data_IF_483241499799
#
_entry.id   IF_483241499799
#
_cell.length_a   1.000
_cell.length_b   1.000
_cell.length_c   1.000
_cell.angle_alpha   90.00
_cell.angle_beta   90.00
_cell.angle_gamma   90.00
#
_symmetry.space_group_name_H-M   'P 1'
#
loop_
_entity.id
_entity.type
_entity.pdbx_description
1 polymer ?
#
# COMPACT_ATOMS: atom_id res chain seq x y z
N UNK A 1 19.92 -5.46 -21.70
CA UNK A 1 18.67 -4.64 -21.78
C UNK A 1 17.86 -5.12 -20.91
N UNK A 2 18.12 -4.36 -19.63
CA UNK A 2 16.61 -5.21 -18.52
C UNK A 2 15.44 -4.54 -18.85
N UNK A 3 14.50 -5.41 -19.26
CA UNK A 3 12.82 -4.95 -19.49
C UNK A 3 12.25 -4.75 -17.83
N UNK A 4 12.74 -5.14 -16.89
CA UNK A 4 12.15 -4.99 -15.54
C UNK A 4 12.85 -5.33 -14.42
N UNK A 5 12.41 -5.32 -13.47
CA UNK A 5 13.61 -5.14 -11.94
C UNK A 5 13.08 -6.93 -11.97
N UNK A 6 14.08 -7.78 -11.32
CA UNK A 6 13.99 -8.81 -11.04
C UNK A 6 14.23 -9.82 -12.17
N UNK A 7 14.46 -9.61 -13.15
CA UNK A 7 14.41 -10.20 -14.42
C UNK A 7 14.99 -11.66 -14.63
N UNK A 8 16.27 -11.47 -13.95
CA UNK A 8 16.61 -12.80 -13.65
C UNK A 8 16.26 -13.96 -12.85
N UNK A 9 15.86 -13.29 -11.68
CA UNK A 9 15.01 -14.37 -10.87
C UNK A 9 13.60 -14.66 -11.27
N UNK A 10 12.75 -14.10 -12.16
CA UNK A 10 11.52 -14.20 -12.68
C UNK A 10 12.41 -15.60 -13.69
N UNK A 11 13.34 -15.05 -14.47
CA UNK A 11 13.52 -16.65 -15.38
C UNK A 11 13.89 -17.41 -15.12
N UNK A 12 15.20 -17.57 -13.39
CA UNK A 12 15.52 -18.81 -13.34
C UNK A 12 14.47 -19.45 -12.54
N UNK A 13 13.59 -18.58 -11.88
CA UNK A 13 11.94 -19.31 -11.03
C UNK A 13 11.15 -19.72 -12.32
N UNK A 14 10.87 -19.19 -13.19
CA UNK A 14 10.09 -19.87 -14.47
C UNK A 14 11.16 -21.21 -14.61
N UNK A 15 12.16 -21.20 -15.31
CA UNK A 15 12.57 -22.37 -15.58
C UNK A 15 12.32 -23.45 -14.90
N UNK A 16 13.33 -23.34 -13.27
CA UNK A 16 12.71 -24.24 -12.71
C UNK A 16 11.67 -24.86 -12.68
N UNK A 17 10.18 -24.07 -12.47
CA UNK A 17 9.15 -24.61 -12.42
C UNK A 17 9.05 -25.51 -13.80
N UNK A 18 9.24 -25.11 -14.47
CA UNK A 18 9.37 -25.75 -16.04
C UNK A 18 9.47 -26.92 -16.43
N UNK A 19 10.97 -27.19 -15.57
CA UNK A 19 11.52 -28.08 -15.45
C UNK A 19 11.03 -29.35 -14.59
N UNK A 20 10.90 -28.54 -13.43
CA UNK A 20 10.14 -29.35 -12.31
C UNK A 20 8.60 -30.13 -12.60
N UNK A 21 7.73 -28.97 -13.48
CA UNK A 21 6.60 -29.18 -14.06
C UNK A 21 7.08 -31.18 -15.03
N UNK A 22 7.58 -30.82 -15.76
CA UNK A 22 8.31 -31.46 -16.58
C UNK A 22 8.83 -33.07 -16.18
N UNK A 23 9.64 -32.72 -15.18
CA UNK A 23 10.11 -34.46 -14.47
C UNK A 23 8.90 -34.83 -13.60
N UNK A 24 8.10 -33.84 -12.99
CA UNK A 24 6.93 -34.79 -12.18
C UNK A 24 5.93 -35.34 -13.35
N UNK A 25 5.59 -34.53 -14.84
CA UNK A 25 4.52 -35.15 -15.87
C UNK A 25 5.46 -36.82 -16.02
N UNK A 26 6.69 -36.67 -16.61
CA UNK A 26 6.93 -38.02 -16.63
C UNK A 26 7.37 -39.32 -15.77
N UNK A 27 7.38 -38.55 -14.27
CA UNK A 27 7.40 -39.63 -13.13
C UNK A 27 6.45 -40.36 -13.37
N UNK A 28 5.13 -39.34 -13.48
CA UNK A 28 3.17 -39.72 -13.46
C UNK A 28 3.86 -40.86 -14.41
N UNK A 29 3.74 -40.17 -15.40
CA UNK A 29 3.90 -41.27 -17.01
C UNK A 29 4.79 -42.54 -16.35
N UNK A 30 5.81 -42.47 -16.57
CA UNK A 30 6.40 -43.63 -15.86
C UNK A 30 5.34 -44.74 -14.76
N UNK A 31 5.13 -44.13 -14.29
CA UNK A 31 4.46 -44.91 -12.51
C UNK A 31 3.09 -45.30 -12.92
N UNK A 32 2.39 -44.71 -13.78
CA UNK A 32 1.20 -45.14 -14.92
C UNK A 32 1.47 -46.57 -15.50
N UNK A 33 2.44 -46.36 -16.22
CA UNK A 33 3.02 -47.75 -17.18
C UNK A 33 3.83 -48.91 -16.38
N UNK A 34 4.27 -48.43 -15.41
CA UNK A 34 4.69 -49.19 -14.32
C UNK A 34 3.44 -50.20 -13.55
N UNK A 35 2.60 -49.07 -12.87
CA UNK A 35 1.47 -49.72 -12.40
C UNK A 35 0.55 -51.04 -13.49
N UNK A 36 0.34 -50.25 -14.48
CA UNK A 36 -0.25 -50.83 -15.80
C UNK A 36 0.24 -52.39 -16.30
N UNK A 37 1.95 -52.76 -15.61
CA UNK A 37 2.63 -53.58 -15.57
C UNK A 37 2.34 -54.66 -14.86
N UNK A 38 2.29 -54.05 -13.72
CA UNK A 38 2.01 -54.98 -12.47
C UNK A 38 0.66 -55.18 -11.64
N UNK A 39 -0.35 -54.45 -11.91
CA UNK A 39 -1.50 -54.56 -11.10
C UNK A 39 -2.27 -53.30 -12.05
N UNK A 40 -2.98 -53.49 -13.32
CA UNK A 40 -3.93 -52.60 -14.33
C UNK A 40 -5.02 -52.52 -13.86
N UNK A 41 -5.80 -53.37 -13.07
CA UNK A 41 -6.87 -52.36 -12.32
C UNK A 41 -6.56 -51.06 -11.60
N UNK A 42 -5.98 -51.03 -10.62
CA UNK A 42 -5.62 -50.02 -10.03
C UNK A 42 -5.35 -48.39 -10.89
N UNK A 43 -4.81 -49.10 -12.32
CA UNK A 43 -4.34 -48.28 -13.01
C UNK A 43 -6.16 -46.91 -13.69
N UNK A 44 -6.84 -48.53 -13.98
CA UNK A 44 -8.36 -47.68 -13.91
C UNK A 44 -8.80 -46.74 -12.39
N UNK A 45 -8.73 -47.54 -11.92
CA UNK A 45 -9.12 -47.10 -10.80
C UNK A 45 -8.85 -45.42 -10.42
N UNK A 46 -7.28 -45.27 -10.80
CA UNK A 46 -6.59 -44.04 -10.89
C UNK A 46 -7.47 -43.01 -11.78
N UNK A 47 -7.43 -43.43 -12.84
CA UNK A 47 -7.84 -42.84 -13.87
C UNK A 47 -9.30 -42.59 -13.95
N UNK A 48 -10.46 -43.63 -13.70
CA UNK A 48 -11.66 -43.23 -13.09
C UNK A 48 -11.86 -41.80 -11.91
N UNK A 49 -10.77 -42.69 -10.70
CA UNK A 49 -11.23 -40.65 -9.84
C UNK A 49 -10.75 -39.89 -10.43
N UNK A 50 -9.99 -39.58 -11.28
CA UNK A 50 -8.72 -38.70 -12.17
C UNK A 50 -9.91 -37.66 -12.59
N UNK A 51 -10.81 -38.66 -13.67
CA UNK A 51 -12.03 -37.92 -14.36
C UNK A 51 -12.80 -37.82 -13.88
N UNK A 52 -13.44 -38.48 -12.95
CA UNK A 52 -14.66 -38.22 -11.77
C UNK A 52 -14.33 -37.01 -11.17
N UNK A 53 -13.38 -36.47 -10.56
CA UNK A 53 -12.89 -34.95 -9.85
C UNK A 53 -12.84 -34.16 -11.32
N UNK A 54 -12.48 -34.59 -12.18
CA UNK A 54 -12.07 -33.30 -13.09
C UNK A 54 -13.82 -32.92 -13.74
N UNK A 55 -14.68 -33.95 -13.64
CA UNK A 55 -16.09 -33.60 -14.51
C UNK A 55 -16.61 -32.78 -13.19
N UNK A 56 -16.38 -33.37 -11.51
CA UNK A 56 -16.77 -32.98 -10.17
C UNK A 56 -16.46 -31.23 -10.18
N UNK A 57 -15.20 -30.75 -10.28
CA UNK A 57 -15.24 -29.68 -10.30
C UNK A 57 -14.97 -28.97 -11.34
N UNK A 58 -15.37 -29.09 -12.45
CA UNK A 58 -15.96 -28.65 -14.36
C UNK A 58 -17.47 -28.24 -13.85
N UNK A 59 -18.25 -29.27 -12.83
CA UNK A 59 -19.36 -29.05 -12.75
C UNK A 59 -20.03 -27.69 -11.26
N UNK A 60 -18.82 -28.34 -10.59
CA UNK A 60 -19.11 -27.10 -9.27
C UNK A 60 -18.34 -26.13 -9.82
N UNK A 61 -17.45 -25.26 -10.52
CA UNK A 61 -16.61 -23.87 -10.87
C UNK A 61 -17.75 -23.37 -11.80
N UNK A 62 -19.20 -24.00 -12.64
CA UNK A 62 -19.77 -23.77 -13.67
C UNK A 62 -21.16 -23.25 -12.41
N UNK A 63 -21.55 -24.44 -11.66
CA UNK A 63 -22.77 -23.72 -10.78
C UNK A 63 -22.45 -22.88 -9.14
N UNK A 64 -21.32 -23.06 -8.91
CA UNK A 64 -21.11 -22.06 -7.50
C UNK A 64 -20.11 -20.67 -7.81
N UNK A 65 -19.75 -19.89 -6.90
CA UNK A 65 -19.48 -18.54 -7.18
C UNK A 65 -18.68 -18.71 -5.92
N UNK A 66 -18.95 -19.32 -4.77
CA UNK A 66 -18.07 -19.63 -3.95
C UNK A 66 -16.86 -20.58 -3.95
N UNK A 67 -17.00 -22.00 -4.74
CA UNK A 67 -15.98 -22.88 -5.16
C UNK A 67 -14.90 -22.14 -6.03
N UNK A 68 -15.66 -21.28 -7.51
CA UNK A 68 -14.99 -20.02 -8.05
C UNK A 68 -13.68 -19.81 -7.27
N UNK A 69 -14.46 -18.84 -6.14
CA UNK A 69 -13.33 -18.22 -5.60
C UNK A 69 -12.58 -18.84 -4.33
N UNK A 70 -13.06 -19.70 -3.80
CA UNK A 70 -12.02 -20.51 -3.22
C UNK A 70 -11.09 -21.31 -4.36
N UNK A 71 -11.58 -22.06 -5.55
CA UNK A 71 -10.01 -22.45 -6.40
C UNK A 71 -9.19 -21.91 -6.39
N UNK A 72 -9.47 -19.88 -6.77
CA UNK A 72 -8.65 -19.00 -6.88
C UNK A 72 -7.82 -18.40 -5.80
N UNK A 73 -8.02 -18.52 -4.74
CA UNK A 73 -7.39 -18.38 -3.23
C UNK A 73 -6.74 -19.56 -2.56
N UNK A 74 -7.55 -21.06 -3.26
CA UNK A 74 -6.79 -21.61 -2.50
C UNK A 74 -6.63 -23.25 -3.03
N UNK A 75 -6.34 -22.92 -4.12
CA UNK A 75 -5.93 -23.82 -5.44
C UNK A 75 -5.24 -24.95 -4.49
N UNK A 76 -4.20 -24.74 -3.92
CA UNK A 76 -3.45 -26.02 -3.59
C UNK A 76 -4.00 -26.45 -2.34
N UNK A 77 -4.31 -26.28 -1.60
CA UNK A 77 -5.11 -26.82 -0.54
C UNK A 77 -6.10 -27.49 -0.72
N UNK A 78 -7.17 -27.16 -1.97
CA UNK A 78 -8.25 -28.27 -2.44
C UNK A 78 -7.82 -28.89 -3.32
N UNK A 79 -6.49 -29.02 -4.63
CA UNK A 79 -5.73 -30.24 -4.65
C UNK A 79 -5.09 -30.96 -3.81
N UNK A 80 -4.82 -30.75 -2.66
CA UNK A 80 -4.23 -31.68 -1.86
C UNK A 80 -5.09 -32.01 -1.02
N UNK A 81 -6.37 -31.62 -0.70
CA UNK A 81 -7.64 -32.62 -0.33
C UNK A 81 -8.09 -33.68 -1.15
N UNK A 82 -8.62 -33.12 -2.59
CA UNK A 82 -8.60 -34.15 -3.46
C UNK A 82 -7.87 -35.30 -3.99
N UNK A 83 -6.19 -35.13 -3.84
CA UNK A 83 -5.36 -36.07 -3.63
C UNK A 83 -5.31 -36.68 -3.01
N UNK A 84 -5.12 -36.38 -1.64
CA UNK A 84 -5.41 -37.16 -0.59
C UNK A 84 -7.04 -38.17 -0.50
N UNK A 85 -8.12 -37.74 -1.27
CA UNK A 85 -9.35 -38.70 -0.92
C UNK A 85 -8.95 -39.44 -1.80
N UNK A 86 -8.27 -38.99 -3.10
CA UNK A 86 -8.01 -40.13 -4.09
C UNK A 86 -7.16 -41.48 -3.69
N UNK A 87 -6.22 -40.83 -2.79
CA UNK A 87 -5.10 -41.86 -2.51
C UNK A 87 -5.69 -42.87 -1.36
N UNK A 88 -6.82 -42.37 -0.60
CA UNK A 88 -7.62 -43.13 0.38
C UNK A 88 -8.62 -44.03 -0.69
N UNK A 89 -9.02 -43.52 -1.91
CA UNK A 89 -9.77 -44.46 -2.84
C UNK A 89 -8.92 -45.56 -3.27
N UNK A 90 -7.67 -45.41 -3.70
CA UNK A 90 -6.94 -46.18 -4.31
C UNK A 90 -6.60 -47.62 -3.39
N UNK A 91 -6.50 -46.57 -1.94
CA UNK A 91 -5.90 -47.79 -0.49
C UNK A 91 -7.47 -48.89 -0.47
N UNK A 92 -8.43 -47.96 -0.56
CA UNK A 92 -9.64 -48.90 0.10
C UNK A 92 -9.73 -50.15 -0.85
N UNK A 93 -9.84 -49.51 -2.45
CA UNK A 93 -9.72 -50.32 -3.36
C UNK A 93 -8.66 -51.86 -3.31
N UNK A 94 -7.41 -51.15 -3.09
CA UNK A 94 -6.38 -52.35 -3.02
C UNK A 94 -6.45 -53.39 -1.81
N UNK A 95 -7.07 -52.80 -0.34
CA UNK A 95 -8.23 -53.92 0.53
C UNK A 95 -9.05 -54.52 0.09
N UNK A 96 -9.86 -53.88 -0.62
CA UNK A 96 -10.50 -54.72 -0.74
C UNK A 96 -10.27 -55.83 -1.80
N UNK A 97 -9.85 -55.65 -2.80
CA UNK A 97 -9.09 -56.68 -3.57
C UNK A 97 -8.48 -57.50 -3.15
N UNK A 98 -7.49 -57.20 -2.19
CA UNK A 98 -6.64 -58.22 -1.40
C UNK A 98 -7.77 -59.45 -0.41
N UNK A 99 -8.80 -58.83 -0.31
CA UNK A 99 -9.60 -59.23 0.74
C UNK A 99 -10.52 -60.22 -0.16
N UNK A 100 -11.05 -60.03 -1.17
CA UNK A 100 -12.13 -60.67 -2.07
C UNK A 100 -11.72 -61.24 -3.24
N UNK A 101 -10.65 -60.94 -3.91
CA UNK A 101 -10.23 -61.73 -4.76
C UNK A 101 -8.72 -62.10 -4.96
N UNK A 102 -8.27 -62.67 -5.81
CA UNK A 102 -6.82 -63.36 -6.07
C UNK A 102 -5.77 -62.41 -5.40
N UNK A 103 -5.21 -63.24 -4.58
CA UNK A 103 -4.35 -62.27 -3.33
C UNK A 103 -2.80 -61.64 -4.74
N UNK A 104 -3.05 -60.32 -5.00
CA UNK A 104 -1.72 -59.43 -5.24
C UNK A 104 -0.36 -59.98 -4.44
N UNK A 105 0.50 -60.27 -4.73
CA UNK A 105 1.73 -60.57 -3.55
C UNK A 105 2.07 -59.75 -3.61
N UNK A 106 2.41 -59.86 -1.70
CA UNK A 106 2.32 -58.59 -0.49
C UNK A 106 2.59 -57.19 -1.18
N UNK A 107 4.53 -57.86 -1.54
CA UNK A 107 5.35 -57.06 -2.74
C UNK A 107 4.34 -55.85 -3.28
N UNK A 108 3.72 -56.27 -4.55
CA UNK A 108 3.29 -55.78 -5.34
C UNK A 108 2.08 -54.46 -4.50
N UNK A 109 1.42 -55.37 -3.70
CA UNK A 109 0.52 -54.45 -3.41
C UNK A 109 1.23 -53.03 -2.43
N UNK A 110 2.72 -53.53 -1.51
CA UNK A 110 3.28 -51.93 -1.16
C UNK A 110 4.04 -51.68 -1.96
N UNK A 111 4.38 -51.74 -3.13
CA UNK A 111 4.86 -50.91 -4.26
C UNK A 111 3.68 -50.00 -4.93
N UNK A 112 2.50 -51.15 -4.68
CA UNK A 112 1.67 -50.16 -5.51
C UNK A 112 0.93 -48.96 -4.92
N UNK A 113 0.79 -49.30 -3.50
CA UNK A 113 0.83 -48.43 -2.49
C UNK A 113 1.75 -47.54 -2.74
N UNK A 114 2.74 -47.51 -2.58
CA UNK A 114 3.55 -46.40 -2.24
C UNK A 114 3.95 -45.39 -3.22
N UNK A 115 4.09 -46.27 -4.84
CA UNK A 115 4.00 -45.46 -5.96
C UNK A 115 2.92 -44.35 -5.92
N UNK A 116 1.25 -44.90 -5.58
CA UNK A 116 0.40 -44.48 -5.48
C UNK A 116 0.56 -43.18 -4.56
N UNK A 117 1.06 -43.04 -3.52
CA UNK A 117 1.19 -41.86 -2.68
C UNK A 117 2.12 -40.91 -3.46
N UNK A 118 3.47 -41.05 -4.16
CA UNK A 118 3.96 -40.62 -4.44
C UNK A 118 3.56 -39.85 -5.70
N UNK A 119 2.75 -40.68 -6.65
CA UNK A 119 2.26 -40.13 -7.97
C UNK A 119 1.18 -39.14 -7.49
N UNK A 120 0.21 -39.08 -6.77
CA UNK A 120 -0.61 -38.10 -6.16
C UNK A 120 0.12 -36.89 -5.63
N UNK A 121 0.93 -36.90 -5.10
CA UNK A 121 2.13 -35.74 -4.92
C UNK A 121 2.48 -34.99 -5.73
N UNK A 122 3.04 -35.66 -6.71
CA UNK A 122 3.68 -35.42 -8.21
C UNK A 122 2.99 -34.83 -9.16
N UNK A 123 1.04 -35.32 -9.08
CA UNK A 123 0.18 -34.43 -9.70
C UNK A 123 -0.08 -33.15 -9.29
N UNK A 124 -0.02 -33.05 -7.30
CA UNK A 124 -0.56 -31.93 -6.80
C UNK A 124 0.57 -30.61 -7.49
N UNK A 125 2.37 -31.10 -7.48
CA UNK A 125 3.24 -30.20 -7.37
C UNK A 125 3.55 -29.97 -8.95
N UNK A 126 2.85 -30.70 -9.79
CA UNK A 126 2.43 -30.11 -11.39
C UNK A 126 1.07 -29.25 -11.71
N UNK A 127 0.58 -29.46 -11.17
CA UNK A 127 -0.74 -28.96 -11.05
C UNK A 127 -0.44 -27.05 -10.78
N UNK A 128 0.02 -27.04 -9.57
CA UNK A 128 0.49 -25.96 -9.19
C UNK A 128 1.29 -25.00 -9.87
N UNK A 129 2.65 -25.55 -10.41
CA UNK A 129 3.70 -25.06 -11.64
C UNK A 129 3.13 -24.85 -12.50
N UNK A 130 2.48 -25.37 -12.89
CA UNK A 130 1.28 -25.25 -14.35
C UNK A 130 0.60 -23.85 -14.11
N UNK A 131 -0.02 -23.79 -13.24
CA UNK A 131 -1.11 -22.83 -12.87
C UNK A 131 -0.38 -21.80 -12.32
N UNK A 132 0.98 -21.63 -11.87
CA UNK A 132 2.50 -20.72 -11.55
C UNK A 132 2.69 -19.77 -13.08
N UNK A 133 2.81 -21.21 -13.95
CA UNK A 133 4.26 -20.51 -15.06
C UNK A 133 2.74 -20.10 -16.00
N UNK A 134 1.28 -20.42 -15.88
CA UNK A 134 0.18 -19.37 -16.80
C UNK A 134 0.04 -18.51 -16.42
N UNK A 135 0.03 -17.95 -14.96
CA UNK A 135 -0.22 -16.75 -14.30
C UNK A 135 1.07 -15.92 -14.76
N UNK A 136 2.43 -15.93 -15.07
CA UNK A 136 3.84 -15.52 -15.31
C UNK A 136 3.88 -15.97 -16.91
N UNK A 137 2.76 -16.35 -17.64
CA UNK A 137 3.49 -16.60 -18.60
C UNK A 137 3.00 -14.87 -19.77
N UNK A 138 2.60 -13.80 -19.18
CA UNK A 138 2.55 -12.68 -19.95
C UNK A 138 4.21 -12.28 -19.60
N UNK A 139 4.40 -12.54 -18.57
CA UNK A 139 6.26 -12.25 -18.25
C UNK A 139 7.14 -12.87 -18.89
N UNK A 140 7.05 -14.02 -19.04
CA UNK A 140 7.97 -15.64 -19.64
C UNK A 140 7.82 -14.91 -20.84
N UNK A 141 7.00 -15.05 -21.82
CA UNK A 141 6.62 -14.57 -23.34
C UNK A 141 7.29 -13.39 -23.72
N UNK A 142 7.17 -11.99 -23.12
CA UNK A 142 7.55 -10.86 -23.35
C UNK A 142 9.11 -11.24 -23.13
N UNK A 143 9.71 -12.05 -22.29
CA UNK A 143 11.24 -12.17 -21.79
C UNK A 143 11.89 -13.11 -22.95
N UNK A 144 11.35 -13.90 -23.50
CA UNK A 144 11.88 -15.01 -24.65
C UNK A 144 11.17 -14.66 -25.88
N UNK A 145 10.06 -14.07 -26.22
CA UNK A 145 9.54 -13.83 -27.67
C UNK A 145 9.78 -12.17 -28.02
N UNK A 146 11.10 -12.14 -28.48
CA UNK A 146 11.42 -10.61 -28.62
C UNK A 146 10.55 -9.51 -30.12
N UNK A 147 8.99 -9.96 -30.40
CA UNK A 147 7.73 -9.94 -31.18
C UNK A 147 6.77 -9.53 -31.31
N UNK A 148 6.18 -9.91 -29.69
CA UNK A 148 5.39 -9.16 -28.70
C UNK A 148 5.49 -8.35 -27.82
N UNK A 149 5.02 -7.28 -28.41
CA UNK A 149 5.02 -6.00 -27.51
C UNK A 149 3.80 -6.36 -26.51
N UNK A 150 4.54 -6.24 -24.96
CA UNK A 150 3.49 -6.31 -23.61
C UNK A 150 2.80 -5.50 -23.99
N UNK A 151 1.42 -5.79 -24.52
CA UNK A 151 -0.01 -5.91 -24.42
C UNK A 151 -0.71 -6.93 -23.19
N UNK A 152 0.05 -6.35 -21.61
CA UNK A 152 -0.52 -6.95 -20.58
C UNK A 152 -2.10 -7.57 -21.70
N UNK A 153 -2.35 -8.43 -21.63
CA UNK A 153 -3.52 -8.96 -21.46
C UNK A 153 -4.69 -8.71 -20.16
N UNK A 154 -5.29 -7.63 -20.20
CA UNK A 154 -5.46 -6.80 -18.74
C UNK A 154 -6.34 -8.05 -17.99
N UNK A 155 -5.77 -8.63 -16.85
CA UNK A 155 -5.86 -9.30 -15.73
C UNK A 155 -7.43 -9.55 -16.10
N UNK A 156 -7.96 -10.87 -16.72
CA UNK A 156 -9.46 -11.29 -16.55
C UNK A 156 -10.19 -10.44 -16.00
N UNK A 157 -10.69 -9.47 -15.85
CA UNK A 157 -12.37 -9.20 -15.73
C UNK A 157 -12.33 -9.26 -14.08
N UNK A 158 -11.73 -8.73 -12.96
CA UNK A 158 -11.45 -8.58 -11.92
C UNK A 158 -12.17 -7.71 -11.80
N UNK A 159 -13.14 -7.66 -10.87
CA UNK A 159 -13.71 -6.37 -10.34
C UNK A 159 -12.95 -5.04 -10.30
N UNK A 160 -12.55 -4.73 -11.15
CA UNK A 160 -11.40 -3.71 -10.59
C UNK A 160 -11.84 -2.45 -10.29
N UNK A 161 -11.51 -1.67 -9.04
CA UNK A 161 -12.31 -0.12 -8.83
C UNK A 161 -12.58 0.64 -9.98
N UNK A 162 -12.10 0.27 -11.67
CA UNK A 162 -12.40 0.74 -12.51
C UNK A 162 -14.05 0.31 -12.90
N UNK A 163 -14.47 -0.94 -12.55
CA UNK A 163 -15.65 -1.10 -13.02
C UNK A 163 -16.51 -0.57 -12.30
N UNK A 164 -16.18 -0.60 -10.95
CA UNK A 164 -17.35 0.37 -10.08
C UNK A 164 -17.44 2.34 -11.00
N UNK A 165 -16.61 2.35 -11.47
CA UNK A 165 -16.76 3.75 -11.94
C UNK A 165 -17.46 3.62 -13.40
N UNK A 166 -18.08 2.54 -13.81
CA UNK A 166 -18.85 2.80 -15.21
C UNK A 166 -19.60 3.50 -14.74
N UNK A 167 -20.04 4.33 -15.36
CA UNK A 167 -21.51 5.34 -15.13
C UNK A 167 -23.24 4.69 -15.33
N UNK A 168 -23.16 3.73 -15.87
CA UNK A 168 -24.53 2.52 -15.08
C UNK A 168 -24.00 2.21 -13.61
N UNK A 169 -23.20 1.40 -13.53
CA UNK A 169 -22.62 1.13 -11.95
C UNK A 169 -22.09 2.17 -10.90
N UNK A 170 -21.81 3.19 -11.10
CA UNK A 170 -21.42 4.23 -10.35
C UNK A 170 -22.63 5.15 -9.53
N UNK A 171 -23.60 5.06 -10.83
CA UNK A 171 -24.93 5.76 -10.07
C UNK A 171 -25.91 4.84 -8.70
N UNK A 172 -25.99 3.55 -9.20
CA UNK A 172 -26.59 2.78 -8.45
C UNK A 172 -26.05 2.66 -6.81
N UNK A 173 -24.68 2.22 -6.86
CA UNK A 173 -23.70 2.03 -5.42
C UNK A 173 -23.63 3.54 -4.66
N UNK A 174 -23.70 4.70 -5.61
CA UNK A 174 -23.63 6.18 -4.90
C UNK A 174 -24.93 6.21 -4.15
N UNK A 175 -26.23 6.09 -5.21
CA UNK A 175 -27.32 6.36 -4.34
C UNK A 175 -27.80 5.42 -3.63
N UNK A 176 -27.50 4.24 -2.91
CA UNK A 176 -27.26 3.52 -1.83
C UNK A 176 -26.41 3.74 -0.79
N UNK A 177 -24.73 4.18 -1.18
CA UNK A 177 -24.21 5.08 -0.07
C UNK A 177 -24.78 6.34 0.65
N UNK A 178 -24.94 6.95 -0.65
CA UNK A 178 -25.86 8.19 -0.01
C UNK A 178 -27.31 7.96 0.91
N UNK A 179 -27.78 6.82 0.49
CA UNK A 179 -29.00 6.65 1.49
C UNK A 179 -28.34 6.31 2.62
N UNK A 180 -27.75 5.80 2.84
CA UNK A 180 -27.04 5.10 4.16
C UNK A 180 -26.61 6.23 5.19
N UNK A 181 -25.61 6.89 4.31
CA UNK A 181 -25.19 8.17 5.44
C UNK A 181 -25.66 9.61 5.76
N UNK A 182 -26.94 9.73 4.78
CA UNK A 182 -27.49 11.05 4.59
C UNK A 182 -29.13 10.35 4.55
N UNK A 183 -29.89 10.07 4.55
CA UNK A 183 -31.16 9.37 4.49
C UNK A 183 -31.45 9.89 2.99
N UNK A 184 -30.95 10.30 1.95
CA UNK A 184 -31.45 10.67 0.72
C UNK A 184 -31.94 9.77 0.39
N UNK A 185 -33.14 9.75 -0.48
CA UNK A 185 -33.75 8.98 -1.41
C UNK A 185 -34.22 9.57 -2.88
N UNK A 186 -33.11 10.89 -3.57
CA UNK A 186 -33.36 10.77 -4.62
C UNK A 186 -32.73 10.13 -5.66
N UNK A 187 -33.32 10.14 -6.81
CA UNK A 187 -32.69 8.72 -7.68
C UNK A 187 -32.20 9.92 -8.97
N UNK A 188 -32.06 10.91 -9.11
CA UNK A 188 -31.01 11.70 -9.85
C UNK A 188 -30.06 12.30 -8.60
N UNK A 189 -29.00 11.74 -9.32
CA UNK A 189 -27.31 12.64 -8.74
C UNK A 189 -26.72 13.13 -10.02
N UNK A 190 -25.94 14.14 -9.76
CA UNK A 190 -24.82 14.14 -10.95
C UNK A 190 -23.56 13.82 -9.61
N UNK A 191 -22.56 12.98 -10.56
CA UNK A 191 -21.73 12.24 -10.63
C UNK A 191 -20.48 12.80 -11.70
N UNK A 192 -19.23 13.46 -10.95
CA UNK A 192 -18.50 13.72 -11.43
C UNK A 192 -17.10 13.22 -11.02
N UNK A 193 -16.07 13.37 -12.21
CA UNK A 193 -14.76 12.96 -11.69
C UNK A 193 -13.83 13.87 -10.97
N UNK A 194 -13.55 13.71 -9.71
CA UNK A 194 -12.33 14.37 -9.08
C UNK A 194 -11.16 13.40 -9.49
N UNK A 195 -10.49 14.23 -9.75
CA UNK A 195 -8.91 13.84 -9.57
C UNK A 195 -8.17 14.10 -8.37
N UNK A 196 -7.26 12.85 -7.98
CA UNK A 196 -6.84 12.68 -6.41
C UNK A 196 -5.47 13.67 -6.74
N UNK A 197 -4.82 13.10 -7.88
CA UNK A 197 -3.66 13.06 -7.84
C UNK A 197 -2.64 11.65 -7.34
N UNK A 198 -3.43 10.70 -6.95
CA UNK A 198 -2.96 9.52 -6.31
C UNK A 198 -3.18 8.28 -6.89
N UNK A 199 -2.61 7.45 -7.64
CA UNK A 199 -2.50 6.49 -8.21
C UNK A 199 -3.18 5.52 -7.22
N UNK A 200 -4.38 4.91 -7.95
CA UNK A 200 -5.53 3.63 -7.55
C UNK A 200 -6.06 4.18 -5.92
N UNK A 201 -6.06 5.54 -6.47
CA UNK A 201 -7.20 6.33 -5.29
C UNK A 201 -8.18 7.27 -6.16
N UNK A 202 -9.35 6.88 -6.33
CA UNK A 202 -10.70 6.98 -7.25
C UNK A 202 -11.58 8.61 -6.27
N UNK A 203 -11.69 9.33 -7.13
CA UNK A 203 -12.85 9.96 -5.98
C UNK A 203 -13.68 10.90 -7.12
N UNK A 204 -15.25 11.06 -6.74
CA UNK A 204 -16.26 11.62 -7.17
C UNK A 204 -16.67 12.19 -6.62
N UNK A 205 -16.73 13.34 -7.36
CA UNK A 205 -17.60 14.72 -6.50
C UNK A 205 -19.71 14.58 -7.05
N UNK A 206 -19.87 14.20 -5.51
CA UNK A 206 -21.71 13.79 -6.15
C UNK A 206 -22.25 15.26 -5.34
N UNK A 207 -23.14 15.58 -6.49
CA UNK A 207 -23.92 17.15 -6.12
C UNK A 207 -25.71 16.58 -6.24
N UNK A 208 -26.30 16.26 -4.76
CA UNK A 208 -28.15 16.51 -5.02
C UNK A 208 -28.45 17.58 -4.59
N UNK A 209 -30.11 17.85 -3.97
CA UNK A 209 -30.06 18.91 -3.63
C UNK A 209 -30.35 19.22 -1.70
N UNK A 210 -29.47 18.36 -1.44
CA UNK A 210 -29.10 18.06 0.12
C UNK A 210 -27.36 18.43 0.47
N UNK A 211 -26.90 18.97 -0.79
CA UNK A 211 -25.57 18.99 -1.08
C UNK A 211 -24.43 18.84 -2.03
N UNK A 212 -23.28 18.81 -1.63
CA UNK A 212 -21.84 18.53 -2.18
C UNK A 212 -21.53 17.41 -1.52
N UNK A 213 -21.21 16.30 -2.37
CA UNK A 213 -20.31 15.15 -1.11
C UNK A 213 -19.07 15.08 -2.15
N UNK A 214 -18.02 14.53 -1.68
CA UNK A 214 -16.95 13.81 -2.16
C UNK A 214 -16.80 12.27 -1.74
N UNK A 215 -16.65 11.34 -2.52
CA UNK A 215 -16.98 10.03 -2.77
C UNK A 215 -15.32 9.57 -2.89
N UNK A 216 -14.82 8.77 -2.19
CA UNK A 216 -13.25 8.62 -2.02
C UNK A 216 -13.32 6.56 -2.09
N UNK A 217 -13.09 6.17 -3.30
CA UNK A 217 -12.55 4.64 -3.28
C UNK A 217 -11.13 4.62 -3.45
N UNK A 218 -10.69 3.68 -2.64
CA UNK A 218 -9.22 3.04 -2.19
C UNK A 218 -9.44 1.37 -3.04
N UNK A 219 -8.60 1.45 -3.47
CA UNK A 219 -8.29 -0.07 -4.36
C UNK A 219 -7.68 -1.06 -3.25
N UNK A 220 -7.56 -1.86 -3.13
CA UNK A 220 -7.33 -2.81 -2.18
C UNK A 220 -5.72 -2.73 -1.95
N UNK A 221 -4.46 -2.61 -2.87
CA UNK A 221 -3.23 -1.90 -2.37
C UNK A 221 -3.36 -0.76 -1.87
N UNK A 222 -4.21 0.24 -1.27
CA UNK A 222 -4.06 0.93 -1.35
C UNK A 222 -5.06 1.37 0.36
N UNK A 223 -5.27 0.00 0.79
CA UNK A 223 -6.74 -0.10 1.42
C UNK A 223 -5.73 0.29 3.42
N UNK A 224 -4.33 0.33 3.30
CA UNK A 224 -3.54 1.01 4.52
C UNK A 224 -4.20 3.12 4.92
N UNK A 225 -4.14 3.18 3.51
CA UNK A 225 -4.14 4.91 3.19
C UNK A 225 -5.64 5.23 3.63
N UNK A 226 -6.67 3.82 3.32
CA UNK A 226 -7.84 4.60 3.89
C UNK A 226 -7.83 5.03 5.07
N UNK A 227 -7.69 3.68 5.81
CA UNK A 227 -7.87 3.13 6.88
C UNK A 227 -6.84 4.44 7.21
N UNK A 228 -6.11 4.88 7.42
CA UNK A 228 -4.99 5.79 7.93
C UNK A 228 -5.95 7.44 7.43
N UNK A 229 -6.36 7.44 6.65
CA UNK A 229 -6.96 8.94 6.40
C UNK A 229 -8.66 8.79 7.28
N UNK A 230 -9.07 7.71 7.44
CA UNK A 230 -10.31 7.70 8.26
C UNK A 230 -9.89 7.58 9.97
N UNK A 231 -8.69 7.56 10.23
CA UNK A 231 -8.45 7.37 11.69
C UNK A 231 -8.53 8.89 11.64
N UNK A 232 -7.17 9.53 11.10
CA UNK A 232 -7.62 11.06 11.90
C UNK A 232 -8.22 11.92 11.55
N UNK A 233 -9.89 11.78 10.94
CA UNK A 233 -11.16 12.10 10.32
C UNK A 233 -11.89 11.62 11.54
N UNK A 234 -12.14 10.58 12.31
CA UNK A 234 -12.55 10.29 13.15
C UNK A 234 -12.25 10.44 14.96
N UNK A 235 -11.04 11.32 14.59
CA UNK A 235 -10.93 11.93 16.08
C UNK A 235 -11.46 13.72 16.10
N UNK A 236 -11.86 13.92 14.70
CA UNK A 236 -12.68 15.20 14.57
C UNK A 236 -11.56 16.34 15.33
N UNK A 237 -10.24 16.23 15.13
CA UNK A 237 -9.27 17.40 15.27
C UNK A 237 -10.16 18.72 14.93
N UNK A 238 -10.20 20.14 16.12
CA UNK A 238 -10.57 21.10 16.06
C UNK A 238 -9.44 21.81 14.71
N UNK A 239 -10.45 22.85 14.15
CA UNK A 239 -9.27 23.36 13.06
C UNK A 239 -8.74 22.66 12.01
N UNK A 240 -9.07 21.50 11.76
CA UNK A 240 -8.31 20.69 10.84
C UNK A 240 -8.89 21.62 9.49
N UNK A 241 -7.91 21.57 8.69
CA UNK A 241 -8.69 22.54 6.95
C UNK A 241 -9.11 20.91 6.17
N UNK A 242 -10.29 20.02 7.01
CA UNK A 242 -10.49 19.18 6.30
C UNK A 242 -12.17 19.63 5.94
N UNK A 243 -12.77 18.67 4.33
CA UNK A 243 -14.22 18.23 4.83
C UNK A 243 -14.60 17.79 5.63
N UNK A 244 -15.91 17.56 5.53
CA UNK A 244 -16.50 17.21 6.91
C UNK A 244 -16.64 15.48 6.82
N UNK A 245 -16.14 14.37 7.22
CA UNK A 245 -16.49 13.39 7.55
C UNK A 245 -18.15 12.91 8.03
N UNK A 246 -18.33 11.87 6.96
CA UNK A 246 -19.76 11.67 7.27
C UNK A 246 -19.48 10.23 7.65
N UNK A 247 -18.60 9.31 7.22
CA UNK A 247 -18.28 8.16 7.95
C UNK A 247 -17.45 7.15 6.85
N UNK A 248 -17.42 6.18 6.61
CA UNK A 248 -16.42 5.18 5.68
C UNK A 248 -17.52 3.86 5.86
N UNK A 249 -17.15 3.12 4.63
CA UNK A 249 -18.14 1.86 4.58
C UNK A 249 -16.87 1.06 3.38
N UNK A 250 -17.78 -0.22 2.89
CA UNK A 250 -16.56 -1.10 2.47
C UNK A 250 -18.14 -1.09 1.59
N UNK A 251 -17.17 -0.77 0.05
CA UNK A 251 -18.34 -1.26 -1.43
C UNK A 251 -17.10 -2.73 -2.07
N UNK A 252 -18.55 -3.90 -2.11
CA UNK A 252 -17.62 -4.70 -2.17
C UNK A 252 -16.37 -4.95 -1.55
N UNK A 253 -15.26 -5.21 -2.08
CA UNK A 253 -13.59 -5.29 -1.83
C UNK A 253 -13.00 -3.96 -1.55
N UNK A 254 -13.74 -2.89 -1.84
CA UNK A 254 -12.78 -1.62 -1.68
C UNK A 254 -13.15 -0.03 -0.51
N UNK A 255 -12.37 0.10 0.46
CA UNK A 255 -12.38 0.89 1.29
C UNK A 255 -13.41 2.34 0.62
N UNK A 256 -14.82 2.54 1.26
CA UNK A 256 -14.88 4.12 0.72
C UNK A 256 -15.11 4.77 2.12
N UNK A 257 -14.77 6.24 1.44
CA UNK A 257 -14.54 7.43 2.54
C UNK A 257 -15.59 8.19 1.96
N UNK A 258 -16.47 8.56 2.69
CA UNK A 258 -17.65 9.83 2.27
C UNK A 258 -17.58 11.13 3.41
N UNK A 259 -17.44 12.03 2.33
CA UNK A 259 -17.20 13.45 3.07
C UNK A 259 -18.01 14.65 2.25
N UNK A 260 -18.70 15.67 3.56
CA UNK A 260 -20.05 16.46 2.63
C UNK A 260 -18.30 17.98 2.23
N UNK A 261 -18.71 18.16 1.31
CA UNK A 261 -17.91 19.59 0.50
C UNK A 261 -18.71 20.80 0.82
N UNK A 262 -18.41 21.59 1.40
CA UNK A 262 -18.62 23.11 1.58
C UNK A 262 -19.01 23.24 -0.06
N UNK A 263 -19.97 23.98 -0.30
CA UNK A 263 -20.20 24.69 -1.53
C UNK A 263 -18.69 25.66 -1.79
N UNK A 264 -18.13 25.52 -3.13
CA UNK A 264 -16.94 25.92 -3.70
C UNK A 264 -16.62 24.99 -5.33
N UNK A 265 -15.49 25.02 -5.04
CA UNK A 265 -14.48 25.06 -6.26
C UNK A 265 -12.95 24.55 -5.98
N UNK A 266 -12.83 23.39 -7.02
CA UNK A 266 -10.91 23.32 -7.09
C UNK A 266 -10.08 24.05 -7.23
N UNK A 267 -9.33 24.90 -7.07
CA UNK A 267 -8.32 26.36 -7.12
C UNK A 267 -7.89 25.94 -8.68
N UNK A 268 -7.54 26.75 -9.38
CA UNK A 268 -6.98 27.22 -10.75
C UNK A 268 -5.32 26.76 -10.60
N UNK A 269 -4.38 26.32 -11.77
CA UNK A 269 -2.99 26.23 -11.40
C UNK A 269 -2.45 27.33 -10.59
N UNK A 270 -2.82 28.56 -11.32
CA UNK A 270 -2.27 30.33 -10.74
C UNK A 270 -2.35 30.39 -9.37
N UNK A 271 -3.72 29.86 -8.72
CA UNK A 271 -4.26 30.15 -7.37
C UNK A 271 -3.82 29.69 -6.35
N UNK A 272 -2.94 28.19 -6.53
CA UNK A 272 -3.02 26.93 -6.28
C UNK A 272 -1.39 27.37 -5.14
N UNK A 273 -0.56 28.37 -5.40
CA UNK A 273 0.05 28.99 -4.30
C UNK A 273 -0.09 29.50 -3.45
N UNK A 274 -0.97 30.55 -3.57
CA UNK A 274 -1.70 31.69 -2.80
C UNK A 274 -2.43 30.57 -1.91
N UNK A 275 -2.74 29.61 -2.22
CA UNK A 275 -3.83 29.13 -0.92
C UNK A 275 -3.20 28.23 -0.20
N UNK A 276 -2.19 27.87 -0.33
CA UNK A 276 -1.21 26.47 0.33
C UNK A 276 -0.33 27.16 1.21
N UNK A 277 0.09 28.51 2.32
CA UNK A 277 0.45 29.11 2.72
C UNK A 277 -1.08 28.91 4.12
N UNK A 278 -1.92 30.04 3.87
CA UNK A 278 -3.44 29.58 4.65
C UNK A 278 -3.45 27.98 5.02
N UNK A 279 -3.11 27.16 4.27
CA UNK A 279 -3.52 25.81 4.52
C UNK A 279 -2.14 25.45 5.43
N UNK A 280 -0.87 25.68 5.43
CA UNK A 280 0.10 25.27 6.04
C UNK A 280 0.30 26.19 7.55
N UNK A 281 -0.67 27.40 7.69
CA UNK A 281 -1.14 28.12 9.30
C UNK A 281 -2.07 27.15 9.84
N UNK A 282 -3.01 26.57 8.84
CA UNK A 282 -4.11 25.58 9.66
C UNK A 282 -3.76 24.64 10.08
N UNK A 283 -2.85 24.18 9.76
CA UNK A 283 -2.05 22.71 9.94
C UNK A 283 -1.64 23.04 11.02
N UNK A 284 -0.75 23.83 11.38
CA UNK A 284 0.11 24.34 12.33
C UNK A 284 -0.67 24.99 13.77
N UNK A 285 -2.06 25.39 13.73
CA UNK A 285 -2.82 25.51 14.67
C UNK A 285 -3.99 24.70 14.79
N UNK A 286 -4.04 23.72 13.80
CA UNK A 286 -4.66 22.25 14.53
C UNK A 286 -4.17 21.58 15.93
N UNK A 287 -4.50 21.47 16.67
CA UNK A 287 -3.72 20.34 18.10
C UNK A 287 -4.16 19.24 17.67
N UNK A 288 -3.30 18.09 17.52
CA UNK A 288 -3.53 17.15 17.37
C UNK A 288 -3.94 16.86 18.87
N UNK A 289 -5.15 15.87 19.05
CA UNK A 289 -5.43 14.85 20.64
C UNK A 289 -3.68 14.22 21.03
N UNK A 290 -4.01 14.49 22.32
CA UNK A 290 -3.20 13.70 23.00
C UNK A 290 -2.93 12.21 22.64
N UNK A 291 -4.34 11.14 22.35
CA UNK A 291 -4.46 9.41 22.30
C UNK A 291 -4.22 10.09 20.85
N UNK A 292 -4.54 10.77 19.94
CA UNK A 292 -3.91 10.34 18.43
C UNK A 292 -2.73 10.59 18.31
N UNK A 293 -1.32 11.17 19.13
CA UNK A 293 -0.55 11.80 19.17
C UNK A 293 0.57 10.21 19.81
N UNK A 294 -0.09 9.39 20.97
CA UNK A 294 0.10 8.13 21.45
C UNK A 294 0.30 7.20 20.59
N UNK A 295 -0.98 6.88 19.92
CA UNK A 295 -1.24 6.07 19.32
C UNK A 295 -0.31 6.15 17.90
N UNK A 296 -0.18 7.27 17.19
CA UNK A 296 0.65 7.26 16.44
C UNK A 296 2.01 6.70 16.47
N UNK A 297 2.98 7.71 17.78
CA UNK A 297 4.25 7.61 17.99
C UNK A 297 4.45 5.66 18.48
N UNK A 298 3.20 4.94 18.55
CA UNK A 298 3.44 3.48 18.81
C UNK A 298 3.96 2.95 17.63
N UNK A 299 3.04 3.35 16.68
CA UNK A 299 3.42 2.61 14.99
C UNK A 299 3.56 3.26 13.85
N UNK A 300 4.26 4.67 14.25
CA UNK A 300 5.24 5.07 13.17
C UNK A 300 6.32 5.82 13.85
N UNK A 301 7.46 5.73 12.98
CA UNK A 301 8.94 6.22 13.99
C UNK A 301 8.11 7.68 13.33
N UNK A 302 8.62 8.99 14.36
CA UNK A 302 8.76 10.52 14.71
C UNK A 302 10.17 10.65 13.59
N UNK A 303 10.51 12.16 12.59
CA UNK A 303 11.22 12.38 12.29
C UNK A 303 12.50 12.47 13.28
N UNK A 304 12.44 13.00 14.33
CA UNK A 304 13.62 12.66 15.15
C UNK A 304 14.32 10.52 15.41
N UNK A 305 13.78 9.64 15.14
CA UNK A 305 13.80 8.76 14.98
C UNK A 305 14.01 8.09 13.66
N UNK A 306 13.28 8.79 12.57
CA UNK A 306 13.92 8.61 10.90
C UNK A 306 15.23 8.99 11.00
N UNK A 307 16.08 10.40 11.36
CA UNK A 307 17.08 10.84 10.97
C UNK A 307 18.47 9.43 11.95
N UNK A 308 18.57 8.83 11.43
CA UNK A 308 19.45 8.09 12.05
C UNK A 308 21.05 7.91 10.82
N UNK A 309 21.70 7.34 11.64
CA UNK A 309 23.68 7.71 10.86
C UNK A 309 23.36 6.60 9.90
N UNK A 310 22.85 5.59 9.59
CA UNK A 310 22.19 5.04 8.39
C UNK A 310 22.45 6.04 7.07
N UNK A 311 20.85 6.19 7.24
CA UNK A 311 20.53 7.57 6.28
C UNK A 311 20.98 8.32 5.89
N UNK A 312 21.66 9.07 7.11
CA UNK A 312 22.95 10.35 6.69
C UNK A 312 24.52 9.65 6.40
N UNK A 313 24.83 8.48 6.84
CA UNK A 313 26.00 7.65 5.94
C UNK A 313 26.26 7.81 4.57
N UNK A 314 24.60 7.17 3.82
CA UNK A 314 24.60 6.90 2.17
C UNK A 314 25.35 8.64 2.00
N UNK A 315 25.04 9.67 2.26
CA UNK A 315 25.11 11.34 2.20
C UNK A 315 26.99 10.90 1.58
N UNK A 316 27.89 10.36 2.40
CA UNK A 316 29.41 9.94 2.11
C UNK A 316 29.35 9.57 0.14
N UNK A 317 28.58 8.80 -0.35
CA UNK A 317 28.91 8.42 -1.75
C UNK A 317 29.03 10.08 -2.36
N UNK A 318 28.04 10.86 -2.06
CA UNK A 318 28.24 11.84 -3.03
C UNK A 318 29.17 13.12 -2.39
N UNK A 319 29.70 13.11 -1.18
CA UNK A 319 30.83 13.76 -1.01
C UNK A 319 32.13 14.33 -1.90
N UNK A 320 32.12 15.93 -2.30
CA UNK A 320 32.93 15.70 -3.48
C UNK A 320 34.40 16.61 -3.03
N UNK A 321 33.95 17.54 -1.57
CA UNK A 321 35.10 17.96 -1.06
C UNK A 321 35.54 17.88 0.57
N UNK A 322 36.19 18.37 0.99
CA UNK A 322 36.92 18.24 2.30
C UNK A 322 35.78 19.33 3.47
N UNK A 323 35.19 20.35 2.65
CA UNK A 323 34.40 20.88 3.59
C UNK A 323 32.78 20.01 3.83
N UNK A 324 32.65 19.93 3.05
CA UNK A 324 31.34 18.62 2.65
C UNK A 324 31.33 17.62 3.60
N UNK A 325 32.52 17.11 3.73
CA UNK A 325 33.27 15.92 4.66
C UNK A 325 32.99 16.40 6.34
N UNK A 326 33.95 17.56 6.39
CA UNK A 326 33.82 18.01 7.87
C UNK A 326 32.49 18.08 8.44
N UNK A 327 31.64 19.10 7.06
CA UNK A 327 30.18 19.48 7.99
C UNK A 327 29.70 18.20 8.09
N UNK A 328 29.20 16.84 7.31
CA UNK A 328 28.49 15.76 7.71
C UNK A 328 28.93 15.27 8.51
N UNK A 329 30.37 14.99 9.14
CA UNK A 329 30.96 14.35 10.20
C UNK A 329 30.77 14.93 11.40
N UNK A 330 30.37 16.61 11.29
CA UNK A 330 30.12 17.09 12.50
C UNK A 330 28.43 16.90 12.92
N UNK A 331 27.57 16.68 11.70
CA UNK A 331 25.99 16.69 11.95
C UNK A 331 26.04 15.45 12.54
N UNK A 332 26.77 14.20 12.34
CA UNK A 332 26.26 12.75 12.92
C UNK A 332 26.70 12.72 14.27
N UNK A 333 28.07 13.45 14.50
CA UNK A 333 28.39 13.42 15.82
C UNK A 333 27.63 14.14 16.93
N UNK A 334 26.66 15.52 16.23
CA UNK A 334 25.56 16.42 16.68
C UNK A 334 24.47 15.63 16.33
N UNK A 335 24.20 15.13 16.32
CA UNK A 335 22.84 14.46 15.49
C UNK A 335 22.11 13.83 16.83
N UNK A 336 22.54 13.32 17.89
CA UNK A 336 21.47 13.33 19.54
C UNK A 336 21.49 14.79 20.11
N UNK A 337 22.03 15.77 19.84
CA UNK A 337 21.64 17.23 19.89
C UNK A 337 20.54 17.95 19.47
N UNK A 338 20.70 17.35 18.12
CA UNK A 338 19.08 17.67 16.79
C UNK A 338 18.25 16.98 17.56
N UNK A 339 18.27 15.41 17.35
CA UNK A 339 17.22 14.51 17.83
C UNK A 339 16.72 15.18 19.26
N UNK A 340 17.32 15.56 20.33
CA UNK A 340 16.56 15.95 21.38
C UNK A 340 15.69 17.79 21.05
N UNK A 341 16.47 18.47 20.23
CA UNK A 341 15.90 19.40 19.99
C UNK A 341 14.33 19.25 18.93
N UNK A 342 14.70 18.28 18.23
CA UNK A 342 13.29 18.02 17.94
C UNK A 342 12.26 17.32 18.29
N UNK A 343 12.27 16.97 19.47
CA UNK A 343 11.70 15.97 20.33
C UNK A 343 11.43 16.66 21.48
N UNK A 344 11.64 17.91 21.55
CA UNK A 344 11.31 19.23 22.52
C UNK A 344 9.90 19.94 21.57
N UNK A 345 10.22 19.88 20.52
CA UNK A 345 9.36 20.75 19.77
C UNK A 345 7.40 20.32 19.61
N UNK A 346 6.52 21.03 19.96
CA UNK A 346 5.25 20.69 19.57
C UNK A 346 4.90 19.86 18.32
N UNK A 347 4.18 18.92 18.56
CA UNK A 347 3.40 18.73 16.89
C UNK A 347 2.38 19.02 16.55
N UNK A 348 2.92 19.01 15.54
CA UNK A 348 1.62 19.45 14.17
C UNK A 348 1.59 18.35 13.22
N UNK A 349 0.43 18.59 12.60
CA UNK A 349 -0.33 17.53 11.65
C UNK A 349 0.22 17.97 10.36
N UNK A 350 1.01 16.98 9.43
CA UNK A 350 1.62 17.29 8.42
C UNK A 350 0.94 16.55 7.03
N UNK A 351 0.60 17.16 6.07
CA UNK A 351 0.32 16.71 4.73
C UNK A 351 0.92 16.82 4.07
N UNK A 352 1.51 15.82 3.01
CA UNK A 352 2.66 16.36 1.83
C UNK A 352 2.11 16.93 0.61
N UNK A 353 0.75 16.85 0.25
CA UNK A 353 0.07 17.03 -1.23
C UNK A 353 -0.86 18.09 -0.70
N UNK A 354 -0.10 19.67 -1.88
CA UNK A 354 -1.20 20.54 -2.19
C UNK A 354 -1.12 20.58 -3.11
N UNK A 355 -1.34 20.06 -4.47
CA UNK A 355 -1.93 20.15 -5.50
C UNK A 355 -3.26 20.18 -6.08
N UNK A 356 -3.37 21.04 -7.00
CA UNK A 356 -4.70 21.64 -7.73
C UNK A 356 -5.48 20.42 -6.87
N UNK A 357 -5.02 19.67 -7.36
CA UNK A 357 -6.46 18.30 -7.12
C UNK A 357 -6.69 18.02 -5.26
N UNK A 358 -5.89 18.20 -4.78
CA UNK A 358 -5.89 17.86 -3.47
C UNK A 358 -6.62 19.36 -2.72
N UNK A 359 -6.64 20.48 -3.27
CA UNK A 359 -7.06 21.80 -2.66
C UNK A 359 -8.54 21.80 -2.99
N UNK A 360 -9.72 22.41 -1.99
CA UNK A 360 -10.91 22.93 -2.26
C UNK A 360 -11.05 23.68 -1.72
N UNK A 361 -11.50 25.07 -2.92
CA UNK A 361 -11.63 26.55 -1.76
C UNK A 361 -13.32 26.68 -1.67
N UNK A 362 -13.66 26.87 -0.67
CA UNK A 362 -14.63 27.20 0.03
C UNK A 362 -15.53 28.60 -0.60
N UNK A 363 -16.59 29.17 -1.00
CA UNK A 363 -17.06 30.11 -1.53
C UNK A 363 -16.50 31.50 -0.48
N UNK A 364 -16.72 30.88 0.62
CA UNK A 364 -15.46 32.17 1.40
C UNK A 364 -14.45 32.66 1.32
N UNK A 365 -13.38 32.01 0.09
CA UNK A 365 -12.00 31.98 -0.23
C UNK A 365 -11.07 31.04 0.68
N UNK A 366 -12.11 30.41 1.87
CA UNK A 366 -11.29 29.45 2.72
C UNK A 366 -10.36 28.50 2.39
N UNK A 367 -9.29 27.47 1.95
CA UNK A 367 -8.75 26.52 1.29
C UNK A 367 -9.27 25.60 2.49
N UNK A 368 -9.29 24.02 1.84
CA UNK A 368 -9.74 23.27 2.32
C UNK A 368 -8.74 22.32 1.62
N UNK A 369 -7.72 20.57 2.48
CA UNK A 369 -7.30 20.24 1.59
C UNK A 369 -7.92 18.69 1.91
N UNK A 370 -8.00 17.81 1.06
CA UNK A 370 -8.69 16.82 0.03
C UNK A 370 -8.07 15.52 0.47
N UNK A 371 -6.88 15.57 0.13
CA UNK A 371 -6.04 14.09 0.17
C UNK A 371 -5.47 13.57 1.44
N UNK A 372 -5.91 13.10 2.77
CA UNK A 372 -5.32 12.40 3.88
C UNK A 372 -4.68 11.49 4.12
N UNK A 373 -4.60 10.66 2.87
CA UNK A 373 -4.34 8.90 2.87
C UNK A 373 -2.47 8.85 3.09
N UNK A 374 -2.03 10.12 3.17
CA UNK A 374 -0.72 10.40 3.51
C UNK A 374 0.14 10.95 4.95
N UNK A 375 -1.41 11.42 5.59
CA UNK A 375 -0.69 12.46 6.79
C UNK A 375 0.18 12.06 7.79
N UNK A 376 0.93 12.80 8.41
CA UNK A 376 2.06 12.67 9.61
C UNK A 376 1.88 13.45 10.54
N UNK A 377 2.38 13.11 11.63
CA UNK A 377 2.68 13.93 13.05
C UNK A 377 4.05 14.29 13.02
N UNK A 378 4.38 15.78 13.00
CA UNK A 378 5.97 15.84 12.59
C UNK A 378 6.61 16.98 13.62
N UNK A 379 7.29 17.37 14.32
CA UNK A 379 7.68 18.53 14.91
C UNK A 379 7.27 19.57 14.66
N UNK A 380 7.40 20.32 15.31
CA UNK A 380 6.37 22.15 14.54
C UNK A 380 8.22 22.37 13.37
N UNK A 381 7.26 23.13 12.30
CA UNK A 381 8.51 23.19 11.25
C UNK A 381 8.52 22.38 10.13
N UNK A 382 8.33 21.11 10.46
CA UNK A 382 8.89 19.83 9.43
C UNK A 382 7.36 20.17 8.14
N UNK A 383 7.98 19.81 7.24
CA UNK A 383 7.27 20.01 5.63
C UNK A 383 6.96 21.59 5.30
N UNK A 384 7.76 22.34 6.26
CA UNK A 384 7.82 24.05 5.70
C UNK A 384 9.05 24.26 4.57
N UNK A 385 9.02 25.17 3.61
CA UNK A 385 9.48 25.63 2.11
C UNK A 385 10.99 25.73 3.16
N UNK A 386 11.65 24.83 2.21
CA UNK A 386 13.53 25.19 3.33
C UNK A 386 13.82 25.96 2.42
N UNK A 387 13.79 26.75 1.26
CA UNK A 387 14.18 27.66 0.63
C UNK A 387 14.27 29.08 1.30
N UNK A 388 15.66 29.77 1.66
CA UNK A 388 15.39 31.01 2.55
C UNK A 388 14.43 32.39 2.52
N UNK A 389 13.66 32.32 1.44
CA UNK A 389 12.29 33.13 1.65
C UNK A 389 11.89 32.13 2.41
N UNK A 390 11.49 30.76 1.66
CA UNK A 390 10.37 30.40 2.21
C UNK A 390 10.59 29.83 3.70
N UNK A 391 11.14 29.54 4.67
CA UNK A 391 12.22 29.51 5.55
C UNK A 391 11.60 30.66 6.53
N UNK A 392 11.99 31.94 6.18
CA UNK A 392 11.75 33.34 6.56
C UNK A 392 10.21 33.48 7.22
N UNK A 393 9.49 33.09 6.31
CA UNK A 393 8.15 33.01 6.63
C UNK A 393 7.84 32.15 7.56
N UNK A 394 8.48 31.59 8.71
CA UNK A 394 8.00 30.06 9.72
C UNK A 394 7.73 31.12 11.01
N UNK A 395 8.82 32.05 11.08
CA UNK A 395 8.85 32.86 12.46
C UNK A 395 7.46 33.50 12.40
N UNK A 396 7.44 34.49 11.45
CA UNK A 396 6.11 34.96 11.62
C UNK A 396 4.77 34.39 11.71
N UNK A 397 4.79 33.27 10.96
CA UNK A 397 3.51 32.45 10.82
C UNK A 397 2.99 31.46 12.26
N UNK A 398 4.52 31.55 12.92
CA UNK A 398 4.67 30.85 14.61
C UNK A 398 4.04 31.41 15.23
N UNK A 399 4.24 32.96 14.77
CA UNK A 399 3.86 34.29 15.78
C UNK A 399 2.66 34.31 15.82
N UNK A 400 1.89 34.24 14.79
CA UNK A 400 0.37 34.52 14.18
C UNK A 400 -0.88 33.28 14.76
N UNK A 401 -0.26 31.96 14.80
CA UNK A 401 -0.91 31.17 15.14
C UNK A 401 -0.65 30.64 16.85
N UNK A 402 0.46 31.61 17.40
CA UNK A 402 0.60 31.09 19.06
C UNK A 402 -0.43 32.46 19.64
N UNK A 403 -0.86 32.82 19.32
CA UNK A 403 -2.09 33.75 20.22
C UNK A 403 -3.25 32.39 19.47
N UNK A 404 -3.61 31.30 18.75
CA UNK A 404 -4.87 30.71 18.84
C UNK A 404 -4.01 29.49 19.27
N UNK A 405 -3.27 28.95 19.20
CA UNK A 405 -2.39 27.79 19.97
C UNK A 405 -1.47 27.65 21.15
N UNK A 406 -1.75 27.73 22.01
CA UNK A 406 -0.92 28.17 23.18
C UNK A 406 0.08 27.33 23.75
N UNK A 407 0.01 25.98 23.07
CA UNK A 407 1.54 25.10 23.08
C UNK A 407 2.41 25.86 22.26
N UNK A 408 2.36 26.86 21.55
CA UNK A 408 2.81 27.28 20.47
C UNK A 408 3.93 28.72 20.89
N UNK A 409 3.24 29.24 22.03
CA UNK A 409 3.98 30.18 23.00
C UNK A 409 5.58 30.17 23.75
N UNK A 410 6.58 31.00 23.20
CA UNK A 410 8.03 30.36 23.59
C UNK A 410 8.31 29.65 23.18
N UNK A 411 8.15 28.74 22.00
CA UNK A 411 8.86 27.96 20.97
C UNK A 411 10.05 28.58 20.64
N UNK A 412 11.35 28.66 20.97
CA UNK A 412 12.25 29.26 19.62
C UNK A 412 12.22 28.94 18.05
N UNK A 413 12.18 29.65 17.75
CA UNK A 413 11.80 30.42 15.70
C UNK A 413 12.74 29.16 15.14
N UNK A 414 14.13 29.51 15.65
CA UNK A 414 15.31 28.69 15.05
C UNK A 414 15.43 27.41 15.36
N UNK A 415 14.37 26.33 16.39
CA UNK A 415 14.53 25.22 16.31
C UNK A 415 13.47 24.83 15.67
N UNK A 416 12.04 25.63 15.06
CA UNK A 416 11.01 25.07 14.19
C UNK A 416 11.79 25.27 12.92
N UNK A 417 12.71 26.16 12.74
CA UNK A 417 13.73 25.99 11.11
C UNK A 417 14.55 24.83 10.93
N UNK A 418 15.18 24.52 11.94
CA UNK A 418 16.33 23.07 12.06
C UNK A 418 15.07 22.04 11.83
N UNK A 419 13.79 21.74 12.55
CA UNK A 419 13.12 21.33 11.92
C UNK A 419 12.26 21.16 10.31
N UNK A 420 12.41 22.01 9.96
CA UNK A 420 11.85 22.47 8.36
C UNK A 420 13.19 21.45 7.84
N UNK A 421 14.88 22.02 7.67
CA UNK A 421 15.48 21.80 7.15
C UNK A 421 15.77 20.30 7.46
N UNK A 422 15.95 19.66 8.84
CA UNK A 422 16.00 18.11 8.82
C UNK A 422 14.69 17.58 8.18
N UNK A 423 13.65 17.81 8.47
CA UNK A 423 12.46 17.11 7.36
C UNK A 423 13.12 17.23 5.62
N UNK A 424 13.49 18.40 5.07
CA UNK A 424 13.87 18.38 3.77
C UNK A 424 14.79 17.64 3.52
N UNK A 425 16.06 17.22 4.26
CA UNK A 425 16.88 16.60 4.87
C UNK A 425 16.85 15.57 4.18
N UNK A 426 15.66 14.76 5.56
CA UNK A 426 14.84 13.44 5.22
C UNK A 426 14.61 12.95 3.70
N UNK A 427 13.76 14.20 3.79
CA UNK A 427 12.91 13.61 1.95
C UNK A 427 13.94 13.66 0.93
N UNK A 428 14.89 14.40 0.53
CA UNK A 428 15.89 14.29 -0.14
C UNK A 428 17.23 12.95 -0.48
N UNK A 429 17.03 12.73 1.13
CA UNK A 429 18.10 11.15 1.17
C UNK A 429 17.06 10.08 0.65
N UNK A 430 15.63 10.20 0.80
CA UNK A 430 14.77 8.82 1.04
C UNK A 430 14.33 9.08 -0.57
N UNK A 431 14.21 10.34 -1.37
CA UNK A 431 14.72 10.66 -2.96
C UNK A 431 16.03 9.54 -3.89
N UNK A 432 17.10 9.46 -2.73
CA UNK A 432 18.01 9.72 -3.37
C UNK A 432 18.83 10.98 -4.33
N UNK A 433 18.69 11.93 -3.59
CA UNK A 433 18.77 13.48 -4.33
C UNK A 433 19.81 13.83 -2.97
N UNK A 434 20.98 12.98 -3.25
CA UNK A 434 21.88 13.43 -2.03
C UNK A 434 22.75 14.97 -2.34
N UNK A 435 23.05 14.96 -3.46
CA UNK A 435 23.33 16.46 -3.89
C UNK A 435 22.84 17.18 -3.61
N UNK A 436 21.62 17.43 -3.39
CA UNK A 436 20.54 18.37 -3.19
C UNK A 436 20.56 18.53 -1.22
N UNK A 437 20.73 17.30 -1.19
CA UNK A 437 20.72 16.68 0.51
C UNK A 437 21.87 17.69 1.50
N UNK A 438 22.86 17.36 0.83
CA UNK A 438 24.11 18.05 0.92
C UNK A 438 24.19 19.47 1.02
N UNK A 439 23.27 20.33 0.41
CA UNK A 439 23.47 21.67 0.09
C UNK A 439 22.30 22.23 1.49
N UNK A 440 22.09 21.13 2.14
CA UNK A 440 21.04 21.63 2.95
C UNK A 440 21.52 21.91 4.86
N UNK A 441 22.91 20.77 4.37
CA UNK A 441 23.79 20.56 5.93
C UNK A 441 24.56 22.10 6.23
N UNK A 442 25.02 22.94 4.96
CA UNK A 442 25.30 23.98 5.72
C UNK A 442 24.07 24.99 6.84
N UNK A 443 23.16 25.27 6.17
CA UNK A 443 22.24 25.98 6.78
C UNK A 443 21.94 25.80 8.26
N UNK A 444 21.59 23.94 8.07
CA UNK A 444 21.22 23.18 9.32
C UNK A 444 22.59 23.60 10.50
N UNK A 445 23.39 23.26 10.34
CA UNK A 445 25.09 23.54 11.30
C UNK A 445 24.81 24.88 11.58
N UNK A 446 24.46 25.51 10.69
CA UNK A 446 24.19 27.20 11.22
C UNK A 446 23.23 27.50 12.34
N UNK A 447 22.00 26.88 12.03
CA UNK A 447 20.44 26.61 12.87
C UNK A 447 21.12 26.34 14.33
N UNK A 448 21.89 25.09 14.64
CA UNK A 448 22.22 24.23 15.36
C UNK A 448 23.41 24.74 16.16
N UNK A 449 24.38 25.59 15.91
CA UNK A 449 25.36 26.36 16.60
C UNK A 449 24.17 27.43 17.42
N UNK A 450 23.71 28.32 16.65
CA UNK A 450 22.94 29.44 17.10
C UNK A 450 21.43 29.07 18.33
N UNK A 451 21.55 27.95 18.11
CA UNK A 451 20.42 27.29 19.04
C UNK A 451 21.19 27.09 20.06
N UNK A 452 22.26 26.51 20.16
CA UNK A 452 22.72 25.92 21.14
C UNK A 452 23.44 27.37 22.78
N UNK A 453 23.82 28.48 21.58
CA UNK A 453 24.01 29.65 22.34
C UNK A 453 23.09 30.70 22.77
N UNK A 454 21.67 30.29 21.86
CA UNK A 454 20.25 31.11 22.45
C UNK A 454 20.17 29.88 24.10
N UNK A 455 20.15 28.99 24.55
CA UNK A 455 19.85 27.90 25.53
C UNK A 455 20.98 28.56 26.57
N UNK A 456 22.40 28.69 26.53
CA UNK A 456 23.58 29.01 27.30
C UNK A 456 22.81 30.54 28.03
N UNK A 457 22.05 31.49 27.09
CA UNK A 457 22.01 32.89 27.66
C UNK A 457 20.26 32.72 28.85
N UNK A 458 20.00 31.91 28.44
CA UNK A 458 18.84 31.70 29.17
C UNK A 458 18.97 31.12 30.84
N UNK A 459 19.98 30.29 30.59
CA UNK A 459 20.54 29.91 31.86
C UNK A 459 21.55 30.90 32.66
N UNK A 460 21.83 31.81 32.51
CA UNK A 460 22.83 32.49 32.65
C UNK A 460 22.09 33.52 33.36
N UNK A 461 20.76 33.91 33.50
CA UNK A 461 19.92 35.24 33.86
C UNK A 461 19.02 34.36 35.07
N UNK A 462 18.90 33.58 35.76
CA UNK A 462 18.46 33.00 36.67
C UNK A 462 19.56 32.43 37.71
#
# INVERSE_FOLDING_TARGET
MVLFENQDQVASGGYHRYSRALAGGVFIGLSLVGLGWFYFDIVLVILGYATFTLILLWFLHRNSSIIREKMETSLRDMLNLVTGVGFFVTFGYLVWDFIFWDEPGVIVAIVTLILSRQMMTRITGLVTDLTALYQQKAKLDALFFHGKVLLNDMPQKERSVWSLMQPDARQEWINALLKEFVNNTEEYLSCEWHQTGQANVVALKVENSSGLYLVKLFAQNRSSFALHEATLMSEKVPGLPSARFLGTTQIQKFQCLLYELPIGQSPESSQVLEQVQPLRRQLMAAEPPSQLCHRYRRSRPMLWQRLNIELLSHLYLAVTNTDQQAMLDWLIENLNSLKNVLQSLPLVLHQPDFSQDAIWITEKGFPLALNWGQWSLEPLGAGWPEATKGLKKLGPAILEVAKIRVALNGVIIQQAELSALAFALERECNRQRYLQALTLIPELVERMEASKESIIFEMGDE
#
